data_IF_795100757259
#
_entry.id   IF_795100757259
#
_cell.length_a   1.000
_cell.length_b   1.000
_cell.length_c   1.000
_cell.angle_alpha   90.00
_cell.angle_beta   90.00
_cell.angle_gamma   90.00
#
_symmetry.space_group_name_H-M   'P 1'
#
loop_
_entity.id
_entity.type
_entity.pdbx_description
1 polymer ?
#
# COMPACT_ATOMS: atom_id res chain seq x y z
N UNK A 1 -41.97 18.25 19.83
CA UNK A 1 -40.34 18.30 19.72
C UNK A 1 -39.78 18.00 18.42
N UNK A 2 -40.23 18.91 17.13
CA UNK A 2 -39.49 18.88 16.11
C UNK A 2 -38.10 18.92 15.87
N UNK A 3 -37.62 18.05 15.78
CA UNK A 3 -36.16 17.60 15.25
C UNK A 3 -35.98 18.20 13.40
N UNK A 4 -35.48 19.27 13.37
CA UNK A 4 -34.87 19.51 12.45
C UNK A 4 -33.61 18.98 11.84
N UNK A 5 -34.03 17.78 11.17
CA UNK A 5 -32.45 17.03 10.95
C UNK A 5 -32.65 17.81 9.71
N UNK A 6 -30.84 18.29 10.41
CA UNK A 6 -30.18 19.20 8.83
C UNK A 6 -30.37 17.85 7.79
N UNK A 7 -30.05 18.51 6.40
CA UNK A 7 -30.01 17.74 5.31
C UNK A 7 -28.78 17.50 5.20
N UNK A 8 -27.64 16.82 6.00
CA UNK A 8 -26.75 16.36 5.48
C UNK A 8 -27.03 14.90 5.04
N UNK A 9 -27.37 14.22 3.70
CA UNK A 9 -27.35 13.00 3.19
C UNK A 9 -26.06 12.04 3.85
N UNK A 10 -26.73 11.69 5.15
CA UNK A 10 -25.60 10.45 5.88
C UNK A 10 -25.13 9.35 4.62
N UNK A 11 -23.78 9.77 4.47
CA UNK A 11 -23.66 8.28 3.77
C UNK A 11 -23.69 6.86 4.62
N UNK A 12 -24.50 5.72 4.41
CA UNK A 12 -24.40 4.74 5.18
C UNK A 12 -23.11 4.29 4.80
N UNK A 13 -22.71 3.08 6.01
CA UNK A 13 -21.49 3.08 6.04
C UNK A 13 -20.92 1.86 5.05
N UNK A 14 -21.63 0.90 4.45
CA UNK A 14 -21.99 -0.34 3.31
C UNK A 14 -22.09 0.77 2.45
N UNK A 15 -21.96 1.97 2.28
CA UNK A 15 -21.59 2.94 0.70
C UNK A 15 -20.46 3.07 0.53
N UNK A 16 -19.32 3.77 1.79
CA UNK A 16 -18.25 4.00 1.83
C UNK A 16 -17.53 3.39 1.07
N UNK A 17 -16.69 4.11 -0.33
CA UNK A 17 -15.83 3.77 -0.36
C UNK A 17 -14.31 3.99 0.11
N UNK A 18 -13.41 3.63 -0.12
CA UNK A 18 -11.95 3.78 0.03
C UNK A 18 -11.57 5.49 0.25
N UNK A 19 -11.93 6.30 -0.22
CA UNK A 19 -11.33 7.44 -0.52
C UNK A 19 -12.26 8.51 1.06
N UNK A 20 -13.48 7.91 1.37
CA UNK A 20 -13.63 8.41 2.47
C UNK A 20 -13.55 7.68 3.48
N UNK A 21 -13.08 6.06 3.82
CA UNK A 21 -12.27 5.91 4.87
C UNK A 21 -10.74 5.85 5.18
N UNK A 22 -10.42 6.05 3.89
CA UNK A 22 -9.15 6.60 3.97
C UNK A 22 -8.38 7.81 3.17
N UNK A 23 -8.61 8.75 3.47
CA UNK A 23 -8.32 10.28 3.15
C UNK A 23 -6.74 9.90 2.60
N UNK A 24 -6.63 10.62 1.14
CA UNK A 24 -4.86 10.46 0.66
C UNK A 24 -4.30 11.30 1.43
N UNK A 25 -3.19 10.87 1.81
CA UNK A 25 -1.89 11.50 2.58
C UNK A 25 -1.54 12.62 1.63
N UNK A 26 -1.76 13.71 1.41
CA UNK A 26 -1.36 15.29 0.68
C UNK A 26 0.07 14.99 0.73
N UNK A 27 1.02 15.08 0.10
CA UNK A 27 2.53 14.97 -0.10
C UNK A 27 2.67 16.50 -0.10
N UNK A 28 3.28 17.38 0.65
CA UNK A 28 4.01 18.89 0.74
C UNK A 28 4.80 19.00 -0.81
N UNK A 29 4.58 19.89 -1.67
CA UNK A 29 5.34 20.12 -2.32
C UNK A 29 6.96 20.24 -2.08
N UNK A 30 7.43 20.32 -0.88
CA UNK A 30 8.38 20.48 -0.44
C UNK A 30 8.71 19.28 -0.18
N UNK A 31 8.03 18.24 -0.39
CA UNK A 31 8.67 16.82 -0.34
C UNK A 31 8.91 16.41 -1.82
N UNK A 32 8.25 16.57 -2.27
CA UNK A 32 8.63 16.52 -4.02
C UNK A 32 9.31 17.38 -5.00
N UNK A 33 10.24 18.50 -4.43
CA UNK A 33 10.82 19.28 -4.45
C UNK A 33 12.53 18.29 -4.44
N UNK A 34 12.47 17.40 -3.29
CA UNK A 34 13.30 16.52 -2.99
C UNK A 34 13.81 15.27 -3.76
N UNK A 35 13.05 15.16 -4.19
CA UNK A 35 13.00 14.01 -5.61
C UNK A 35 13.64 14.31 -7.12
N UNK A 36 14.95 14.47 -7.14
CA UNK A 36 15.34 13.75 -8.38
C UNK A 36 14.06 13.63 -9.76
N UNK A 37 13.21 14.39 -9.79
CA UNK A 37 12.19 14.18 -11.12
C UNK A 37 12.42 14.48 -12.33
N UNK A 38 13.05 14.01 -13.22
CA UNK A 38 13.36 14.07 -14.26
C UNK A 38 12.83 12.95 -15.32
N UNK A 39 12.69 13.28 -16.76
CA UNK A 39 11.99 12.76 -17.83
C UNK A 39 12.68 11.17 -17.96
N UNK A 40 13.63 10.98 -17.40
CA UNK A 40 14.67 9.87 -17.78
C UNK A 40 14.26 8.63 -16.07
N UNK A 41 13.28 9.28 -15.13
CA UNK A 41 13.49 9.04 -13.71
C UNK A 41 12.61 7.57 -13.96
N UNK A 42 11.62 7.11 -14.96
CA UNK A 42 11.15 6.12 -14.81
C UNK A 42 11.77 4.62 -15.06
N UNK A 43 13.36 4.89 -16.01
CA UNK A 43 14.17 4.23 -16.63
C UNK A 43 15.49 3.90 -15.64
N UNK A 44 15.56 5.04 -14.55
CA UNK A 44 16.56 5.21 -13.79
C UNK A 44 16.19 4.37 -12.47
N UNK A 45 15.05 4.83 -11.83
CA UNK A 45 14.43 4.13 -10.85
C UNK A 45 14.10 2.94 -10.68
N UNK A 46 14.29 1.82 -9.60
CA UNK A 46 14.20 0.45 -10.35
C UNK A 46 13.00 0.08 -8.89
N UNK A 47 12.48 -1.00 -9.08
CA UNK A 47 12.00 -1.95 -7.98
C UNK A 47 12.39 -3.24 -8.13
N UNK A 48 12.87 -3.96 -6.93
CA UNK A 48 13.71 -5.33 -6.77
C UNK A 48 12.01 -5.88 -6.00
N UNK A 49 11.55 -6.95 -6.52
CA UNK A 49 10.34 -7.62 -6.14
C UNK A 49 10.72 -8.89 -5.95
N UNK A 50 9.99 -9.26 -4.76
CA UNK A 50 10.65 -11.25 -4.28
C UNK A 50 9.33 -12.35 -4.99
N UNK A 51 10.11 -12.70 -5.80
CA UNK A 51 8.70 -14.04 -6.13
C UNK A 51 9.07 -15.32 -5.85
N UNK A 52 8.58 -16.67 -6.18
CA UNK A 52 8.63 -17.95 -5.88
C UNK A 52 10.07 -18.34 -6.53
N UNK A 53 10.24 -17.64 -7.87
CA UNK A 53 11.42 -18.22 -8.43
C UNK A 53 12.98 -17.43 -8.18
N UNK A 54 12.62 -16.65 -7.02
CA UNK A 54 13.76 -15.46 -6.71
C UNK A 54 13.61 -13.72 -6.57
N UNK A 55 14.32 -13.44 -6.66
CA UNK A 55 14.69 -11.78 -7.02
C UNK A 55 14.59 -11.20 -7.98
N UNK A 56 13.94 -10.29 -8.75
CA UNK A 56 13.26 -10.04 -9.55
C UNK A 56 13.34 -8.42 -9.52
N UNK A 57 14.57 -7.37 -9.97
CA UNK A 57 14.64 -5.91 -10.76
C UNK A 57 14.41 -5.44 -11.73
N UNK A 58 13.57 -4.34 -11.82
CA UNK A 58 12.88 -3.93 -12.78
C UNK A 58 12.55 -2.82 -12.50
N UNK A 59 12.94 -1.83 -14.07
CA UNK A 59 12.85 -0.16 -13.72
C UNK A 59 11.53 0.24 -13.29
N UNK A 60 11.24 1.53 -12.78
CA UNK A 60 10.04 1.64 -12.36
C UNK A 60 8.66 2.06 -13.12
N UNK A 61 9.21 2.50 -14.79
CA UNK A 61 8.27 2.33 -15.99
C UNK A 61 7.81 0.72 -16.17
N UNK A 62 8.25 0.07 -16.17
CA UNK A 62 8.44 -1.85 -15.97
C UNK A 62 7.36 -2.23 -14.55
N UNK A 63 7.28 -1.58 -13.58
CA UNK A 63 6.50 -1.87 -12.55
C UNK A 63 4.93 -2.30 -12.34
N UNK A 64 4.14 -1.70 -13.45
CA UNK A 64 3.22 -2.13 -13.40
C UNK A 64 2.70 -3.42 -14.20
N UNK A 65 3.35 -3.94 -14.81
CA UNK A 65 3.79 -4.74 -16.13
C UNK A 65 4.25 -6.53 -15.05
N UNK A 66 4.69 -6.08 -13.67
CA UNK A 66 5.32 -7.17 -12.76
C UNK A 66 3.76 -7.96 -12.57
N UNK A 67 3.83 -9.11 -12.08
CA UNK A 67 2.94 -10.02 -12.01
C UNK A 67 2.67 -10.31 -10.61
N UNK A 68 1.45 -9.40 -10.27
CA UNK A 68 1.25 -9.21 -8.57
C UNK A 68 1.05 -10.19 -8.21
N UNK A 69 0.40 -11.73 -8.49
CA UNK A 69 0.56 -12.45 -8.49
C UNK A 69 1.35 -13.77 -8.01
N UNK A 70 1.34 -14.14 -6.71
CA UNK A 70 2.86 -15.04 -6.16
C UNK A 70 3.78 -14.44 -5.58
N UNK A 71 4.04 -13.07 -5.75
CA UNK A 71 4.88 -12.29 -5.23
C UNK A 71 4.82 -12.55 -3.62
N UNK A 72 6.14 -12.47 -3.36
CA UNK A 72 6.49 -12.29 -1.16
C UNK A 72 6.63 -10.95 -1.27
N UNK A 73 6.56 -10.93 0.19
CA UNK A 73 7.22 -9.84 0.92
C UNK A 73 8.04 -9.62 1.12
N UNK A 74 8.79 -8.97 0.42
CA UNK A 74 10.10 -8.46 0.39
C UNK A 74 11.29 -8.52 1.45
N UNK A 75 10.23 -7.82 3.19
CA UNK A 75 11.16 -8.74 3.89
C UNK A 75 10.22 -9.36 5.04
N UNK A 76 10.63 -10.41 5.61
CA UNK A 76 10.04 -11.05 6.56
C UNK A 76 9.23 -10.33 7.97
N UNK A 77 7.76 -10.46 8.01
CA UNK A 77 7.37 -10.09 9.32
C UNK A 77 8.71 -10.66 10.64
N UNK A 78 8.68 -9.69 11.27
CA UNK A 78 9.34 -10.25 12.61
C UNK A 78 8.45 -9.85 14.00
N UNK A 79 7.70 -10.71 14.70
CA UNK A 79 7.23 -10.48 15.69
C UNK A 79 8.29 -10.71 17.55
N UNK A 80 8.58 -9.76 18.10
CA UNK A 80 8.97 -9.69 19.03
C UNK A 80 8.13 -9.46 20.34
N UNK A 81 9.14 -10.13 21.51
CA UNK A 81 8.11 -9.44 22.54
C UNK A 81 8.88 -8.16 23.53
N UNK A 82 7.37 -7.65 23.41
CA UNK A 82 7.86 -5.93 24.18
C UNK A 82 7.94 -4.84 22.73
N UNK A 83 7.66 -5.25 21.66
CA UNK A 83 7.82 -4.29 20.64
C UNK A 83 6.38 -3.02 21.12
N UNK A 84 6.24 -1.88 20.65
CA UNK A 84 5.69 -1.12 20.62
C UNK A 84 4.23 -1.33 19.78
N UNK A 85 4.85 -1.72 18.30
CA UNK A 85 3.77 -2.02 17.53
C UNK A 85 3.16 -2.86 18.05
N UNK A 86 1.94 -3.00 16.98
CA UNK A 86 1.03 -4.70 17.28
C UNK A 86 0.82 -5.20 16.26
N UNK A 87 2.08 -6.18 15.84
CA UNK A 87 1.78 -6.79 14.64
C UNK A 87 1.31 -7.83 14.43
N UNK A 88 0.51 -8.45 13.25
CA UNK A 88 -0.17 -9.57 13.36
C UNK A 88 -0.19 -10.24 12.56
N UNK A 89 -1.88 -10.96 11.92
CA UNK A 89 -2.64 -10.91 11.17
C UNK A 89 -3.86 -11.41 10.75
N UNK A 90 -4.28 -10.62 9.69
CA UNK A 90 -5.99 -9.82 9.20
C UNK A 90 -6.46 -11.04 8.10
N UNK A 91 -7.62 -11.54 8.39
CA UNK A 91 -8.02 -12.61 7.39
C UNK A 91 -8.70 -11.87 6.43
N UNK A 92 -8.62 -11.92 5.09
CA UNK A 92 -9.27 -11.04 4.40
C UNK A 92 -10.01 -12.41 3.54
N UNK A 93 -11.63 -11.64 3.54
CA UNK A 93 -12.42 -12.52 2.65
C UNK A 93 -12.49 -12.15 1.18
N UNK A 94 -12.09 -11.16 0.59
CA UNK A 94 -11.81 -11.41 -0.40
C UNK A 94 -10.74 -11.69 -1.24
N UNK A 95 -9.37 -12.18 -0.45
CA UNK A 95 -8.43 -12.78 -0.60
C UNK A 95 -7.95 -14.78 -0.75
N UNK A 96 -9.21 -14.72 0.66
CA UNK A 96 -9.31 -16.13 1.12
C UNK A 96 -8.13 -16.69 2.08
N UNK A 97 -7.20 -15.70 2.33
CA UNK A 97 -5.61 -15.62 3.24
C UNK A 97 -5.39 -14.81 4.25
N UNK A 98 -4.85 -15.29 5.30
CA UNK A 98 -4.05 -14.54 6.09
C UNK A 98 -3.02 -13.42 5.51
N UNK A 99 -2.99 -11.89 6.03
CA UNK A 99 -1.76 -11.15 5.43
C UNK A 99 -1.66 -10.54 6.42
N UNK A 100 -0.09 -10.34 7.19
CA UNK A 100 0.80 -9.67 7.83
C UNK A 100 0.45 -8.41 7.58
N UNK A 101 0.42 -7.35 8.73
CA UNK A 101 0.41 -6.37 9.41
C UNK A 101 1.58 -6.00 10.79
N UNK A 102 2.07 -5.17 10.67
CA UNK A 102 3.07 -4.52 11.45
C UNK A 102 2.64 -3.29 12.91
N UNK A 103 1.30 -2.43 12.37
CA UNK A 103 0.82 -2.02 12.97
C UNK A 103 -0.87 -1.64 12.94
N UNK A 104 -1.37 -0.96 13.79
CA UNK A 104 -2.97 -1.21 13.79
C UNK A 104 -3.37 -0.49 13.12
N UNK A 105 -2.75 0.58 12.49
CA UNK A 105 -3.44 1.44 11.27
C UNK A 105 -3.36 -0.08 9.96
N UNK A 106 -2.02 -0.47 9.54
CA UNK A 106 -1.72 -1.53 8.59
C UNK A 106 -2.97 -2.36 9.08
N UNK A 107 -4.02 -2.80 9.91
CA UNK A 107 -4.86 -3.54 10.26
C UNK A 107 -5.77 -3.29 9.48
N UNK A 108 -6.01 -1.86 10.25
CA UNK A 108 -7.32 -0.99 9.62
C UNK A 108 -7.43 -0.63 8.56
N UNK A 109 -6.30 -0.36 7.71
CA UNK A 109 -6.32 -0.17 5.83
C UNK A 109 -6.84 -1.29 5.54
N UNK A 110 -5.91 -2.56 5.90
CA UNK A 110 -6.54 -4.13 5.37
C UNK A 110 -7.83 -4.68 5.75
N UNK A 111 -8.41 -4.33 6.55
CA UNK A 111 -9.94 -4.19 7.26
C UNK A 111 -11.00 -3.25 5.58
N UNK A 112 -10.37 -1.99 5.62
CA UNK A 112 -11.34 -1.35 4.94
C UNK A 112 -11.09 -1.69 3.37
N UNK A 113 -9.54 -2.32 3.08
CA UNK A 113 -9.33 -3.16 1.37
C UNK A 113 -10.54 -4.06 1.53
N UNK A 114 -10.67 -4.68 2.44
CA UNK A 114 -11.77 -5.95 2.02
C UNK A 114 -12.81 -5.46 2.67
N UNK A 115 -13.59 -4.46 2.99
CA UNK A 115 -14.41 -4.14 3.05
C UNK A 115 -15.33 -3.55 1.47
N UNK A 116 -14.17 -3.09 0.84
CA UNK A 116 -14.92 -2.00 -0.73
C UNK A 116 -15.39 -2.76 -1.28
N UNK A 117 -14.86 -4.51 -1.38
CA UNK A 117 -15.44 -5.56 -2.17
C UNK A 117 -14.88 -5.76 -3.63
N UNK A 118 -14.18 -5.06 -4.56
CA UNK A 118 -13.47 -4.91 -5.38
C UNK A 118 -12.18 -5.46 -4.84
N UNK A 119 -11.48 -5.84 -4.21
CA UNK A 119 -10.06 -6.07 -4.01
C UNK A 119 -10.07 -7.48 -4.14
N UNK A 120 -8.90 -7.78 -5.19
CA UNK A 120 -8.22 -8.80 -5.41
C UNK A 120 -7.37 -9.86 -5.23
N UNK A 121 -5.97 -8.62 -4.97
CA UNK A 121 -4.81 -9.11 -4.60
C UNK A 121 -4.39 -8.36 -2.91
N UNK A 122 -3.61 -8.36 -2.33
CA UNK A 122 -2.62 -7.74 -1.78
C UNK A 122 -1.42 -7.89 -1.00
N UNK A 123 -0.39 -7.61 -1.63
CA UNK A 123 0.71 -8.02 -1.09
C UNK A 123 1.61 -7.24 -0.29
N UNK A 124 1.73 -7.46 0.97
CA UNK A 124 2.24 -6.98 1.89
C UNK A 124 3.77 -6.65 1.35
N UNK A 125 4.57 -5.36 1.63
CA UNK A 125 6.00 -5.19 1.39
C UNK A 125 6.30 -5.67 0.29
N UNK A 126 5.56 -5.36 -1.47
CA UNK A 126 5.38 -5.86 -2.10
C UNK A 126 6.52 -6.15 -3.19
N UNK A 127 7.57 -4.73 -3.13
CA UNK A 127 9.09 -4.65 -3.75
C UNK A 127 9.42 -3.45 -2.67
N UNK A 128 10.85 -3.67 -2.88
CA UNK A 128 11.82 -2.65 -2.69
C UNK A 128 11.81 -1.32 -3.53
N UNK A 129 11.27 0.27 -3.42
CA UNK A 129 11.82 0.67 -4.61
C UNK A 129 13.16 1.59 -3.99
N UNK A 130 14.23 1.70 -5.16
CA UNK A 130 15.33 2.38 -4.82
C UNK A 130 15.22 3.44 -6.22
N UNK A 131 15.02 4.69 -5.73
CA UNK A 131 15.15 6.17 -6.23
C UNK A 131 16.13 7.24 -5.89
N UNK A 132 15.69 8.50 -6.51
CA UNK A 132 17.07 9.32 -6.07
C UNK A 132 16.13 10.32 -5.72
N UNK A 133 17.11 11.31 -4.83
CA UNK A 133 17.03 12.35 -4.17
C UNK A 133 17.95 13.27 -4.60
N UNK A 134 17.54 14.87 -4.81
CA UNK A 134 17.95 15.87 -4.93
C UNK A 134 19.23 16.11 -4.17
N UNK A 135 19.08 15.78 -2.81
CA UNK A 135 20.15 16.19 -1.95
C UNK A 135 21.36 14.40 -1.33
N UNK A 136 20.70 13.87 -0.99
CA UNK A 136 20.95 12.90 -0.46
C UNK A 136 21.51 11.24 -1.49
N UNK A 137 21.17 12.07 -3.25
CA UNK A 137 21.24 10.82 -3.81
C UNK A 137 20.26 9.24 -3.65
N UNK A 138 20.80 8.09 -3.85
CA UNK A 138 20.15 7.07 -4.02
C UNK A 138 19.49 6.68 -2.34
N UNK A 139 18.44 6.38 -2.31
CA UNK A 139 17.61 6.23 -1.15
C UNK A 139 16.62 4.79 -1.64
N UNK A 140 15.77 3.98 -0.44
CA UNK A 140 15.66 2.90 -0.73
C UNK A 140 14.16 3.10 0.25
N UNK A 141 13.13 2.57 -0.16
CA UNK A 141 11.63 2.20 0.62
C UNK A 141 10.99 0.87 0.00
N UNK A 142 10.37 0.70 0.96
CA UNK A 142 9.68 -0.80 1.13
C UNK A 142 8.39 -0.28 1.28
N UNK A 143 7.25 0.09 0.19
CA UNK A 143 5.53 0.43 0.35
C UNK A 143 5.18 -0.60 1.39
N UNK A 144 4.00 -0.32 2.33
CA UNK A 144 3.79 -1.37 3.32
C UNK A 144 2.80 -2.45 2.79
N UNK A 145 1.81 -2.20 1.64
CA UNK A 145 0.80 -2.88 0.78
C UNK A 145 0.90 -2.30 -0.06
N UNK A 146 0.47 -3.40 -1.50
CA UNK A 146 0.00 -2.87 -2.26
C UNK A 146 -1.15 -3.95 -2.94
N UNK A 147 -2.14 -3.35 -3.14
CA UNK A 147 -3.43 -3.38 -2.98
C UNK A 147 -4.09 -3.75 -4.70
N UNK A 148 -4.68 -4.98 -5.63
CA UNK A 148 -5.29 -4.78 -6.85
C UNK A 148 -6.60 -5.16 -6.18
N UNK A 149 -7.07 -3.84 -7.43
CA UNK A 149 -8.42 -4.03 -7.29
C UNK A 149 -8.84 -4.05 -9.08
N UNK A 150 -9.99 -4.81 -9.05
CA UNK A 150 -11.06 -5.36 -10.46
C UNK A 150 -10.60 -4.58 -11.05
N UNK A 151 -11.10 -3.16 -10.80
CA UNK A 151 -11.33 -1.75 -11.59
C UNK A 151 -9.67 -1.33 -12.17
N UNK A 152 -9.36 -1.59 -11.71
CA UNK A 152 -7.48 -1.29 -12.40
C UNK A 152 -7.21 -0.27 -11.55
#
# INVERSE_FOLDING_TARGET
>A
MFVTVSSQIGVRSDRCGLEELFPAYVIDQAVWERLRLGPDRPRRWMGAWRTPNGEVGCAVRDLGSMPVAGCEPVRRFSWRAQQRHRPGLEFLVSTGRLHGFESLEERSLLLALDFVGTLVEVVPQPFRLRFETAVDGFREHTPDFLAVFRDG
#
